data_IF_463334771571
#
_entry.id   IF_463334771571
#
_cell.length_a   1.000
_cell.length_b   1.000
_cell.length_c   1.000
_cell.angle_alpha   90.00
_cell.angle_beta   90.00
_cell.angle_gamma   90.00
#
_symmetry.space_group_name_H-M   'P 1'
#
loop_
_entity.id
_entity.type
_entity.pdbx_description
1 polymer ?
#
# COMPACT_ATOMS: atom_id res chain seq x y z
N UNK A 1 -12.16 -5.73 9.45
CA UNK A 1 -10.96 -6.43 9.50
C UNK A 1 -9.44 -5.19 9.08
N UNK A 2 -8.33 -6.37 9.80
CA UNK A 2 -6.99 -5.49 9.46
C UNK A 2 -6.04 -6.21 8.04
N UNK A 3 -5.43 -4.97 7.05
CA UNK A 3 -4.60 -5.81 6.37
C UNK A 3 -3.33 -5.77 6.82
N UNK A 4 -2.42 -6.00 6.74
CA UNK A 4 -0.70 -6.50 7.62
C UNK A 4 0.19 -6.44 6.33
N UNK A 5 -0.07 -6.30 5.17
CA UNK A 5 0.70 -5.54 3.82
C UNK A 5 0.24 -5.59 2.63
N UNK A 6 0.11 -3.83 2.51
CA UNK A 6 0.01 -3.50 1.59
C UNK A 6 0.83 -2.42 0.95
N UNK A 7 1.02 -2.28 0.05
CA UNK A 7 1.92 -1.44 -0.85
C UNK A 7 1.25 0.13 -1.33
N UNK A 8 0.94 0.80 -0.34
CA UNK A 8 0.03 2.12 -0.77
C UNK A 8 0.55 2.90 -1.04
N UNK A 9 1.98 3.57 -0.81
CA UNK A 9 2.43 4.61 -0.73
C UNK A 9 3.17 4.94 -1.97
N UNK A 10 2.86 5.73 -2.93
CA UNK A 10 3.30 6.05 -3.97
C UNK A 10 4.93 6.83 -3.79
N UNK A 11 5.68 6.67 -4.52
CA UNK A 11 6.70 6.74 -4.74
C UNK A 11 7.96 6.08 -3.69
N UNK A 12 7.70 4.96 -2.96
CA UNK A 12 8.22 4.45 -2.20
C UNK A 12 8.67 2.84 -2.43
N UNK A 13 7.93 2.61 -3.87
CA UNK A 13 8.30 1.14 -3.89
C UNK A 13 7.88 0.89 -5.12
N UNK A 14 7.22 -0.41 -5.62
CA UNK A 14 7.07 -0.57 -6.92
C UNK A 14 5.15 -1.24 -6.96
N UNK A 15 4.67 -0.77 -5.46
CA UNK A 15 3.71 -0.25 -5.06
C UNK A 15 2.51 0.41 -6.30
N UNK A 16 1.91 1.66 -5.34
CA UNK A 16 1.17 2.30 -6.14
C UNK A 16 1.66 3.72 -6.80
N UNK A 17 1.50 4.00 -8.22
CA UNK A 17 2.17 4.79 -8.91
C UNK A 17 2.36 6.25 -8.48
N UNK A 18 1.27 6.49 -8.22
CA UNK A 18 0.37 7.89 -7.86
C UNK A 18 -0.82 8.17 -6.12
N UNK A 19 -0.63 8.90 -6.08
CA UNK A 19 -1.78 9.10 -4.71
C UNK A 19 -3.11 8.81 -5.06
N UNK A 20 -3.35 8.97 -6.91
CA UNK A 20 -4.65 8.85 -7.18
C UNK A 20 -4.68 7.43 -7.49
N UNK A 21 -3.97 6.41 -7.21
CA UNK A 21 -3.97 5.29 -7.19
C UNK A 21 -3.76 4.16 -5.84
N UNK A 22 -2.88 4.93 -5.26
CA UNK A 22 -3.41 4.25 -3.68
C UNK A 22 -3.82 4.87 -3.31
N UNK A 23 -5.19 5.84 -3.66
CA UNK A 23 -6.43 6.38 -3.17
C UNK A 23 -7.45 5.18 -3.73
N UNK A 24 -7.43 4.59 -4.63
CA UNK A 24 -8.21 3.77 -5.52
C UNK A 24 -8.35 2.44 -4.41
N UNK A 25 -6.57 1.85 -4.02
CA UNK A 25 -6.49 0.39 -3.39
C UNK A 25 -6.81 0.57 -2.09
N UNK A 26 -6.95 1.78 -1.64
CA UNK A 26 -7.93 1.72 -0.31
C UNK A 26 -9.38 2.10 0.23
N UNK A 27 -9.92 2.73 -1.47
CA UNK A 27 -11.10 2.56 -1.36
C UNK A 27 -11.31 1.21 -1.69
N UNK A 28 -11.25 0.30 -2.60
CA UNK A 28 -11.28 -1.20 -2.21
C UNK A 28 -11.15 -1.69 -1.46
N UNK A 29 -9.88 -1.90 -0.67
CA UNK A 29 -9.87 -2.07 0.63
C UNK A 29 -10.94 -1.93 1.70
N UNK A 30 -11.70 -0.59 1.69
CA UNK A 30 -12.30 -0.24 2.66
C UNK A 30 -13.74 -1.17 2.12
N UNK A 31 -14.47 -1.20 0.63
CA UNK A 31 -15.60 -1.83 0.09
C UNK A 31 -14.95 -3.12 0.34
N UNK A 32 -13.87 -3.85 0.34
CA UNK A 32 -14.10 -5.02 1.34
C UNK A 32 -14.21 -5.30 2.52
N UNK A 33 -14.16 -4.33 3.30
CA UNK A 33 -14.61 -4.44 4.62
C UNK A 33 -13.14 -4.70 5.71
N UNK A 34 -12.22 -3.97 5.01
CA UNK A 34 -10.62 -3.12 5.81
C UNK A 34 -10.79 -1.77 6.17
N UNK A 35 -10.95 -1.88 7.80
CA UNK A 35 -10.94 -0.97 8.55
C UNK A 35 -9.00 -0.41 8.68
N UNK A 36 -8.64 -1.18 8.75
CA UNK A 36 -7.17 -0.56 8.77
C UNK A 36 -6.07 -1.33 8.01
N UNK A 37 -5.11 -0.70 7.75
CA UNK A 37 -4.28 -1.06 6.64
C UNK A 37 -3.00 -0.28 6.66
N UNK A 38 -1.94 -1.43 7.15
CA UNK A 38 -0.43 -1.37 7.77
C UNK A 38 0.17 -1.91 6.55
N UNK A 39 1.09 -0.52 6.11
CA UNK A 39 2.03 -0.12 4.84
C UNK A 39 3.15 -1.26 4.85
N UNK A 40 3.54 -1.49 4.04
CA UNK A 40 4.86 -2.10 3.98
C UNK A 40 5.62 -2.26 2.75
N UNK A 41 6.08 -1.34 2.45
CA UNK A 41 7.09 -1.01 1.78
C UNK A 41 8.05 -1.64 1.60
N UNK A 42 8.42 -2.46 0.53
CA UNK A 42 9.95 -3.42 0.17
C UNK A 42 11.16 -2.29 0.90
N UNK A 43 11.90 -2.98 1.65
CA UNK A 43 13.08 -2.81 1.78
C UNK A 43 14.17 -3.49 1.58
N UNK A 44 15.15 -3.08 0.62
CA UNK A 44 15.73 -3.98 -0.21
C UNK A 44 17.02 -3.49 0.29
N UNK A 45 18.04 -4.26 1.13
CA UNK A 45 19.20 -4.50 1.45
C UNK A 45 19.98 -4.83 0.37
N UNK A 46 21.16 -4.43 0.37
CA UNK A 46 22.57 -4.74 -0.65
C UNK A 46 22.23 -3.69 -2.07
N UNK A 47 21.66 -3.38 -2.52
CA UNK A 47 21.11 -2.16 -3.26
C UNK A 47 22.54 -1.55 -3.32
N UNK A 48 24.14 -1.47 -4.25
CA UNK A 48 24.76 -0.58 -4.17
C UNK A 48 24.69 -0.03 -5.43
#
# INVERSE_FOLDING_TARGET
MIDFHCHLLPGVDDGAESLAEGLAIARQLYEAGFTTVVATPHVLEGIT
#
